data_IF_494508949711
#
_entry.id   IF_494508949711
#
_cell.length_a   1.000
_cell.length_b   1.000
_cell.length_c   1.000
_cell.angle_alpha   90.00
_cell.angle_beta   90.00
_cell.angle_gamma   90.00
#
_symmetry.space_group_name_H-M   'P 1'
#
loop_
_entity.id
_entity.type
_entity.pdbx_description
1 polymer ?
#
# COMPACT_ATOMS: atom_id res chain seq x y z
N UNK A 1 -65.28 -25.22 -61.12
CA UNK A 1 -64.32 -26.22 -60.64
C UNK A 1 -63.46 -26.90 -61.81
N UNK A 2 -62.09 -26.70 -60.94
CA UNK A 2 -61.43 -27.96 -62.19
C UNK A 2 -60.19 -26.67 -62.31
N UNK A 3 -58.96 -26.33 -61.41
CA UNK A 3 -57.92 -27.16 -61.54
C UNK A 3 -56.83 -26.48 -62.58
N UNK A 4 -55.95 -26.38 -62.42
CA UNK A 4 -54.68 -26.61 -62.77
C UNK A 4 -53.39 -26.33 -62.78
N UNK A 5 -51.81 -26.37 -61.68
CA UNK A 5 -51.14 -26.06 -61.06
C UNK A 5 -49.60 -26.56 -62.24
N UNK A 6 -48.72 -26.13 -61.62
CA UNK A 6 -47.49 -26.00 -61.98
C UNK A 6 -46.85 -24.67 -62.87
N UNK A 7 -45.52 -24.44 -62.67
CA UNK A 7 -44.68 -24.48 -61.87
C UNK A 7 -43.36 -24.11 -62.53
N UNK A 8 -42.21 -23.75 -61.33
CA UNK A 8 -40.61 -23.31 -61.77
C UNK A 8 -40.64 -22.02 -62.59
N UNK A 9 -39.53 -21.06 -62.70
CA UNK A 9 -38.31 -20.80 -62.10
C UNK A 9 -37.68 -19.44 -62.29
N UNK A 10 -36.49 -19.23 -61.50
CA UNK A 10 -35.60 -17.82 -61.93
C UNK A 10 -36.29 -16.83 -62.33
N UNK A 11 -35.30 -15.59 -61.65
CA UNK A 11 -34.09 -15.20 -61.53
C UNK A 11 -34.05 -14.11 -60.27
N UNK A 12 -33.99 -14.42 -58.99
CA UNK A 12 -33.86 -13.18 -58.02
C UNK A 12 -32.30 -12.67 -58.51
N UNK A 13 -32.07 -11.25 -59.20
CA UNK A 13 -30.42 -10.87 -58.93
C UNK A 13 -31.03 -9.39 -58.44
N UNK A 14 -30.30 -9.93 -57.21
CA UNK A 14 -29.70 -9.32 -55.84
C UNK A 14 -29.04 -7.38 -57.02
N UNK A 15 -30.03 -6.45 -55.81
CA UNK A 15 -29.23 -5.10 -55.60
C UNK A 15 -29.97 -4.78 -54.24
N UNK A 16 -29.45 -5.84 -52.96
CA UNK A 16 -29.07 -5.37 -51.71
C UNK A 16 -27.87 -4.78 -51.68
N UNK A 17 -27.62 -3.32 -51.48
CA UNK A 17 -26.50 -2.37 -51.16
C UNK A 17 -26.37 -3.47 -49.92
N UNK A 18 -25.22 -4.56 -49.37
CA UNK A 18 -24.66 -4.98 -48.22
C UNK A 18 -23.89 -3.17 -47.73
N UNK A 19 -24.69 -2.70 -46.73
CA UNK A 19 -23.88 -1.50 -46.30
C UNK A 19 -22.73 -2.75 -45.34
N UNK A 20 -21.83 -2.39 -45.70
CA UNK A 20 -20.52 -2.77 -45.11
C UNK A 20 -20.65 -2.24 -43.35
N UNK A 21 -21.03 -3.71 -42.77
CA UNK A 21 -21.06 -3.18 -41.17
C UNK A 21 -19.33 -3.47 -40.50
N UNK A 22 -18.74 -1.75 -40.67
CA UNK A 22 -17.60 -2.29 -40.46
C UNK A 22 -17.76 -2.32 -39.02
N UNK A 23 -18.16 -4.02 -38.65
CA UNK A 23 -17.47 -4.15 -37.18
C UNK A 23 -15.93 -4.09 -36.40
N UNK A 24 -16.29 -2.65 -36.31
CA UNK A 24 -15.25 -2.31 -35.29
C UNK A 24 -16.00 -2.87 -33.71
N UNK A 25 -15.91 -4.16 -33.58
CA UNK A 25 -16.06 -4.53 -32.62
C UNK A 25 -14.78 -4.64 -32.11
N UNK A 26 -14.20 -4.02 -31.09
CA UNK A 26 -12.94 -3.93 -30.60
C UNK A 26 -13.31 -4.55 -28.99
N UNK A 27 -12.12 -5.75 -28.92
CA UNK A 27 -12.38 -6.66 -27.79
C UNK A 27 -12.89 -5.68 -26.63
N UNK A 28 -13.61 -6.56 -25.76
CA UNK A 28 -14.34 -5.39 -24.46
C UNK A 28 -12.92 -5.92 -23.20
N UNK A 29 -11.90 -4.84 -23.10
CA UNK A 29 -11.04 -5.11 -22.64
C UNK A 29 -11.36 -4.83 -21.28
N UNK A 30 -10.68 -5.52 -20.46
CA UNK A 30 -11.18 -5.30 -18.53
C UNK A 30 -9.30 -4.93 -18.13
N UNK A 31 -9.31 -4.70 -17.02
CA UNK A 31 -8.06 -4.00 -16.34
C UNK A 31 -7.94 -5.06 -14.87
N UNK A 32 -6.61 -5.43 -14.99
CA UNK A 32 -7.08 -5.85 -13.07
C UNK A 32 -5.73 -5.08 -12.47
N UNK A 33 -4.97 -5.82 -11.66
CA UNK A 33 -3.74 -5.32 -10.59
C UNK A 33 -2.69 -5.54 -11.97
N UNK A 34 -2.11 -6.30 -12.77
CA UNK A 34 -1.17 -6.86 -12.97
C UNK A 34 -1.49 -6.82 -14.91
N UNK A 35 -2.61 -6.70 -15.24
CA UNK A 35 -2.83 -6.77 -16.48
C UNK A 35 -3.70 -6.26 -17.04
N UNK A 36 -3.77 -5.78 -17.86
CA UNK A 36 -4.72 -5.54 -19.37
C UNK A 36 -5.06 -6.65 -20.27
N UNK A 37 -6.49 -7.24 -19.75
CA UNK A 37 -6.74 -8.16 -20.87
C UNK A 37 -8.55 -8.16 -21.48
N UNK A 38 -8.48 -9.56 -22.28
CA UNK A 38 -10.14 -9.48 -22.73
C UNK A 38 -10.09 -10.56 -23.08
N UNK A 39 -11.60 -10.98 -23.40
CA UNK A 39 -12.34 -12.27 -23.84
C UNK A 39 -12.43 -12.42 -25.28
N UNK A 40 -12.48 -13.47 -25.48
CA UNK A 40 -12.61 -14.59 -26.62
C UNK A 40 -10.82 -13.47 -27.71
N UNK A 41 -9.78 -13.49 -27.47
CA UNK A 41 -9.03 -12.77 -28.31
C UNK A 41 -8.01 -14.15 -27.79
N UNK A 42 -6.69 -13.76 -28.73
CA UNK A 42 -5.08 -14.51 -28.73
C UNK A 42 -4.20 -12.91 -29.18
N UNK A 43 -3.04 -13.99 -28.97
CA UNK A 43 -1.57 -13.21 -29.95
C UNK A 43 -0.86 -13.79 -30.33
N UNK A 44 -0.45 -13.56 -31.99
CA UNK A 44 -0.32 -14.37 -32.94
C UNK A 44 1.20 -14.52 -32.55
N UNK A 45 1.77 -15.95 -32.50
CA UNK A 45 3.62 -16.45 -31.99
C UNK A 45 3.89 -15.35 -30.33
N UNK A 46 5.62 -15.47 -30.48
CA UNK A 46 6.15 -14.92 -29.74
C UNK A 46 6.38 -16.00 -28.11
N UNK A 47 5.60 -17.29 -28.54
CA UNK A 47 5.81 -18.19 -27.13
C UNK A 47 7.02 -18.35 -26.48
N UNK A 48 7.25 -17.84 -25.68
CA UNK A 48 8.12 -18.02 -24.68
C UNK A 48 8.37 -19.54 -23.58
N UNK A 49 7.21 -19.95 -23.59
CA UNK A 49 6.77 -20.73 -22.58
C UNK A 49 5.58 -20.85 -22.79
N UNK A 50 4.66 -22.38 -22.04
CA UNK A 50 3.37 -22.60 -21.67
C UNK A 50 3.05 -23.36 -20.34
N UNK A 51 1.99 -23.03 -19.73
CA UNK A 51 1.83 -24.14 -18.90
C UNK A 51 0.76 -24.37 -18.45
N UNK A 52 -0.08 -25.29 -18.47
CA UNK A 52 -1.35 -25.71 -17.85
C UNK A 52 -2.01 -25.24 -16.62
N UNK A 53 -2.94 -24.40 -16.95
CA UNK A 53 -3.83 -23.50 -15.91
C UNK A 53 -4.74 -23.20 -16.05
N UNK A 54 -5.71 -22.04 -15.01
CA UNK A 54 -6.69 -21.39 -15.20
C UNK A 54 -6.39 -20.09 -16.25
N UNK A 55 -7.24 -19.61 -16.93
CA UNK A 55 -7.10 -18.51 -17.67
C UNK A 55 -6.86 -17.27 -16.60
N UNK A 56 -7.32 -17.45 -15.70
CA UNK A 56 -7.59 -16.27 -14.44
C UNK A 56 -6.35 -16.35 -14.02
N UNK A 57 -5.07 -17.24 -13.83
CA UNK A 57 -4.08 -17.37 -13.78
C UNK A 57 -2.87 -16.63 -14.42
N UNK A 58 -3.37 -16.83 -15.65
CA UNK A 58 -2.00 -16.76 -16.85
C UNK A 58 -1.09 -15.18 -16.55
N UNK A 59 -2.16 -14.04 -16.00
CA UNK A 59 -1.32 -13.20 -15.97
C UNK A 59 -0.38 -12.83 -15.03
N UNK A 60 -0.71 -13.34 -13.68
CA UNK A 60 0.27 -13.25 -13.10
C UNK A 60 1.67 -14.48 -12.81
N UNK A 61 1.11 -15.55 -13.71
CA UNK A 61 1.92 -16.60 -13.98
C UNK A 61 3.30 -15.34 -15.17
N UNK A 62 2.29 -15.37 -16.22
CA UNK A 62 3.83 -14.63 -16.87
C UNK A 62 4.58 -12.85 -16.05
N UNK A 63 3.69 -12.70 -15.32
CA UNK A 63 4.52 -11.54 -14.60
C UNK A 63 5.97 -11.83 -13.51
N UNK A 64 5.31 -13.34 -13.01
CA UNK A 64 6.80 -14.09 -12.56
C UNK A 64 7.58 -14.79 -14.10
N UNK A 65 7.44 -15.01 -14.55
CA UNK A 65 8.36 -15.29 -15.74
C UNK A 65 9.12 -14.37 -16.70
N UNK A 66 10.32 -13.48 -16.26
CA UNK A 66 11.27 -12.48 -16.69
C UNK A 66 11.17 -11.76 -17.95
N UNK A 67 10.92 -12.94 -19.01
CA UNK A 67 10.80 -12.04 -20.35
C UNK A 67 9.18 -12.06 -21.08
N UNK A 68 8.26 -12.46 -20.04
CA UNK A 68 7.23 -12.22 -20.35
C UNK A 68 6.86 -10.88 -20.35
N UNK A 69 5.52 -10.50 -21.62
CA UNK A 69 4.99 -8.96 -21.89
C UNK A 69 3.81 -9.09 -22.17
N UNK A 70 3.06 -10.44 -22.73
CA UNK A 70 2.14 -10.39 -22.80
C UNK A 70 1.46 -12.12 -22.40
N UNK A 71 0.04 -12.59 -22.86
CA UNK A 71 -0.04 -13.91 -22.19
C UNK A 71 -1.36 -14.02 -23.66
N UNK A 72 -1.49 -15.36 -23.72
CA UNK A 72 -3.00 -16.08 -24.49
C UNK A 72 -3.57 -17.43 -23.70
N UNK A 73 -4.07 -17.03 -23.33
CA UNK A 73 -5.05 -18.48 -22.58
C UNK A 73 -5.78 -19.22 -23.71
N UNK A 74 -5.80 -20.36 -23.84
CA UNK A 74 -6.52 -21.23 -24.83
C UNK A 74 -7.26 -22.65 -24.20
N UNK A 75 -8.10 -23.16 -24.59
CA UNK A 75 -8.68 -24.84 -24.15
C UNK A 75 -7.49 -26.02 -24.69
N UNK A 76 -6.27 -25.70 -25.22
CA UNK A 76 -5.49 -26.69 -25.77
C UNK A 76 -4.75 -27.32 -24.07
N UNK A 77 -5.36 -28.55 -23.72
CA UNK A 77 -4.67 -29.76 -23.36
C UNK A 77 -5.68 -29.40 -21.96
N UNK A 78 -7.02 -28.94 -22.09
CA UNK A 78 -7.65 -28.42 -20.93
C UNK A 78 -7.24 -27.25 -20.51
N UNK A 79 -6.68 -26.37 -20.91
CA UNK A 79 -6.61 -24.78 -20.34
C UNK A 79 -4.57 -24.71 -19.83
N UNK A 80 -4.44 -24.03 -21.70
CA UNK A 80 -3.20 -23.99 -21.58
C UNK A 80 -2.77 -21.87 -21.45
N UNK A 81 -2.20 -21.87 -20.50
CA UNK A 81 -1.61 -20.47 -20.90
C UNK A 81 0.14 -20.33 -21.67
N UNK A 82 -0.17 -19.46 -22.92
CA UNK A 82 0.82 -19.41 -23.42
C UNK A 82 1.58 -17.44 -23.08
N UNK A 83 2.96 -18.30 -22.73
CA UNK A 83 3.34 -16.96 -22.20
C UNK A 83 4.31 -16.35 -23.45
N UNK A 84 3.97 -15.15 -23.44
CA UNK A 84 4.81 -13.79 -24.93
C UNK A 84 5.67 -13.09 -24.36
N UNK A 85 6.96 -13.05 -24.99
CA UNK A 85 7.33 -11.78 -25.33
C UNK A 85 7.52 -10.68 -26.70
N UNK A 86 7.06 -9.54 -26.64
CA UNK A 86 7.07 -8.21 -27.14
C UNK A 86 6.97 -7.30 -26.65
N UNK A 87 8.04 -6.20 -26.96
CA UNK A 87 7.41 -5.02 -25.92
C UNK A 87 6.88 -3.96 -26.92
N UNK A 88 6.57 -4.05 -28.11
CA UNK A 88 5.91 -3.60 -29.11
C UNK A 88 4.08 -3.46 -29.06
N UNK A 89 3.60 -4.74 -28.49
CA UNK A 89 2.89 -5.23 -28.33
C UNK A 89 1.23 -4.35 -27.57
N UNK A 90 0.11 -4.20 -28.15
CA UNK A 90 -0.77 -3.45 -27.37
C UNK A 90 -2.15 -3.80 -27.99
N UNK A 91 -3.30 -3.45 -27.88
CA UNK A 91 -4.35 -3.29 -27.94
C UNK A 91 -4.80 -4.49 -29.46
N UNK A 92 -4.15 -3.32 -30.22
CA UNK A 92 -4.18 -3.46 -31.35
C UNK A 92 -3.77 -4.39 -32.56
N UNK A 93 -2.60 -5.11 -31.33
CA UNK A 93 -2.03 -6.41 -31.69
C UNK A 93 -3.05 -7.71 -31.43
N UNK A 94 -3.94 -8.21 -30.62
CA UNK A 94 -4.91 -8.97 -30.16
C UNK A 94 -5.70 -9.06 -31.70
N UNK A 95 -5.96 -10.36 -31.75
CA UNK A 95 -6.77 -11.16 -32.70
C UNK A 95 -8.10 -11.71 -32.21
N UNK A 96 -8.87 -12.10 -32.94
CA UNK A 96 -10.26 -12.89 -32.11
C UNK A 96 -9.65 -14.54 -32.09
N UNK A 97 -10.25 -14.73 -31.13
CA UNK A 97 -10.15 -16.27 -31.11
C UNK A 97 -11.34 -16.77 -30.44
N UNK A 98 -12.42 -17.32 -31.27
CA UNK A 98 -13.86 -17.64 -30.89
C UNK A 98 -13.81 -18.65 -29.78
N UNK A 99 -13.11 -19.50 -29.06
CA UNK A 99 -12.61 -20.66 -28.17
C UNK A 99 -13.60 -19.92 -27.01
N UNK A 100 -14.25 -21.02 -26.33
CA UNK A 100 -14.91 -20.65 -25.69
C UNK A 100 -14.30 -19.90 -23.95
N UNK A 101 -14.00 -19.01 -23.67
CA UNK A 101 -13.25 -18.72 -22.65
C UNK A 101 -11.88 -18.63 -22.69
N UNK A 102 -11.37 -18.12 -24.14
CA UNK A 102 -10.38 -17.74 -24.55
C UNK A 102 -9.95 -16.06 -23.64
N UNK A 103 -8.97 -15.89 -23.17
CA UNK A 103 -8.44 -14.87 -23.34
C UNK A 103 -6.86 -14.47 -23.07
N UNK A 104 -6.70 -13.18 -23.59
CA UNK A 104 -5.49 -12.61 -23.84
C UNK A 104 -5.34 -11.48 -22.79
N UNK A 105 -4.25 -10.76 -22.57
CA UNK A 105 -3.32 -10.08 -21.60
C UNK A 105 -2.42 -9.26 -21.90
N UNK A 106 -2.16 -7.86 -22.37
CA UNK A 106 -0.72 -7.62 -21.73
C UNK A 106 -0.62 -6.91 -20.70
N UNK A 107 1.11 -7.15 -19.46
CA UNK A 107 1.34 -6.79 -18.68
C UNK A 107 0.96 -5.53 -18.03
N UNK A 108 0.53 -5.09 -16.84
CA UNK A 108 0.33 -3.88 -16.47
C UNK A 108 1.94 -3.16 -16.84
N UNK A 109 3.24 -3.95 -16.16
CA UNK A 109 4.67 -3.78 -15.97
C UNK A 109 5.19 -3.24 -17.18
N UNK A 110 4.84 -4.02 -18.34
CA UNK A 110 4.94 -3.58 -19.36
C UNK A 110 4.17 -2.11 -20.12
N UNK A 111 3.15 -1.65 -20.01
CA UNK A 111 1.86 -0.56 -20.31
C UNK A 111 2.53 0.58 -19.58
N UNK A 112 3.05 0.17 -18.60
CA UNK A 112 4.19 1.05 -17.27
C UNK A 112 5.19 1.64 -18.23
N UNK A 113 5.82 0.53 -18.61
CA UNK A 113 7.20 1.02 -19.30
C UNK A 113 7.30 1.40 -20.37
N UNK A 114 5.83 1.62 -21.19
CA UNK A 114 5.73 2.10 -22.59
C UNK A 114 4.68 3.32 -22.17
N UNK A 115 4.87 3.72 -21.38
CA UNK A 115 4.08 5.42 -20.54
C UNK A 115 2.56 5.15 -21.33
N UNK A 116 1.70 3.79 -21.81
CA UNK A 116 0.62 3.75 -21.90
C UNK A 116 -0.58 3.49 -20.77
N UNK A 117 -0.29 3.34 -19.94
CA UNK A 117 -1.12 3.37 -18.94
C UNK A 117 -2.46 3.95 -18.48
N UNK A 118 -2.69 4.86 -19.35
CA UNK A 118 -3.63 6.25 -19.54
C UNK A 118 -4.99 5.47 -20.18
N UNK A 119 -5.36 4.23 -20.47
CA UNK A 119 -6.54 4.29 -20.73
C UNK A 119 -7.59 3.36 -19.49
N UNK A 120 -8.57 4.77 -19.34
CA UNK A 120 -9.72 4.63 -19.22
C UNK A 120 -9.97 3.29 -17.86
N UNK A 121 -10.28 3.46 -16.67
CA UNK A 121 -10.79 3.29 -15.29
C UNK A 121 -11.45 1.69 -15.18
N UNK A 122 -10.51 0.98 -13.95
CA UNK A 122 -10.99 1.22 -13.00
C UNK A 122 -10.45 2.46 -12.31
N UNK A 123 -10.13 2.99 -11.02
CA UNK A 123 -9.79 3.81 -9.96
C UNK A 123 -8.49 2.35 -9.82
N UNK A 124 -7.12 2.55 -10.44
CA UNK A 124 -6.21 2.31 -9.60
C UNK A 124 -6.13 2.73 -8.57
N UNK A 125 -6.19 1.66 -7.55
CA UNK A 125 -6.29 1.93 -6.47
C UNK A 125 -4.87 2.63 -6.52
N UNK A 126 -4.34 3.96 -5.68
CA UNK A 126 -2.83 4.85 -6.16
C UNK A 126 -2.33 4.23 -4.58
N UNK A 127 -2.76 3.48 -3.85
CA UNK A 127 -2.12 2.66 -2.96
C UNK A 127 -1.46 1.40 -3.10
N UNK A 128 -2.13 0.65 -4.26
CA UNK A 128 -2.10 -0.56 -4.32
C UNK A 128 -0.79 -1.79 -4.33
N UNK A 129 0.33 -0.82 -4.16
CA UNK A 129 1.60 -1.05 -3.58
C UNK A 129 1.68 -1.10 -2.08
N UNK A 130 1.41 0.49 -1.19
CA UNK A 130 1.17 0.70 -0.19
C UNK A 130 0.19 0.00 1.04
N UNK A 131 -0.83 0.13 0.43
CA UNK A 131 -1.89 -0.76 1.19
C UNK A 131 -1.43 -2.36 2.01
N UNK A 132 -0.75 -3.49 1.53
CA UNK A 132 0.20 -4.42 2.20
C UNK A 132 0.70 -4.14 2.94
N UNK A 133 1.94 -2.82 3.02
CA UNK A 133 2.46 -2.34 4.48
C UNK A 133 1.24 -1.48 5.37
N UNK A 134 0.24 -0.92 5.39
CA UNK A 134 -0.52 -0.20 5.98
C UNK A 134 -0.32 -0.36 8.02
N UNK A 135 0.85 0.07 8.44
CA UNK A 135 0.83 -0.06 9.51
C UNK A 135 -0.40 -0.55 10.04
N UNK A 136 -0.55 -1.12 12.16
CA UNK A 136 -1.44 -1.44 12.69
C UNK A 136 -1.10 -0.27 13.94
N UNK A 137 -1.57 0.50 14.11
CA UNK A 137 -1.63 1.61 14.81
C UNK A 137 -2.43 1.02 15.98
N UNK A 138 -1.85 1.54 17.05
CA UNK A 138 -2.27 0.75 18.73
C UNK A 138 -2.35 1.79 19.49
N UNK A 139 -3.51 2.48 20.36
CA UNK A 139 -3.32 3.67 20.86
C UNK A 139 -3.53 2.92 22.21
N UNK A 140 -3.71 3.63 23.76
CA UNK A 140 -3.97 3.53 24.77
C UNK A 140 -5.29 3.57 25.11
N UNK A 141 -5.79 2.84 25.93
CA UNK A 141 -7.12 2.63 26.73
C UNK A 141 -7.69 4.16 26.58
N UNK A 142 -6.55 5.08 27.14
CA UNK A 142 -7.43 6.63 27.66
C UNK A 142 -7.24 7.28 26.34
N UNK A 143 -6.19 7.13 25.20
CA UNK A 143 -5.72 7.77 24.11
C UNK A 143 -7.03 8.73 23.47
N UNK A 144 -8.77 8.28 23.58
CA UNK A 144 -9.81 9.25 23.47
C UNK A 144 -9.89 11.28 24.34
N UNK A 145 -9.06 10.76 25.39
CA UNK A 145 -8.57 11.94 26.35
C UNK A 145 -7.78 13.14 26.29
N UNK A 146 -6.64 12.07 24.81
CA UNK A 146 -5.35 13.49 24.48
C UNK A 146 -5.93 12.95 23.11
N UNK A 147 -6.60 13.36 22.55
CA UNK A 147 -6.72 13.58 20.60
C UNK A 147 -6.46 11.71 20.02
N UNK A 148 -7.57 11.28 19.21
CA UNK A 148 -6.95 10.52 17.96
C UNK A 148 -6.99 11.30 16.81
N UNK A 149 -6.54 10.24 15.87
CA UNK A 149 -6.15 10.91 14.42
C UNK A 149 -7.42 11.35 13.72
N UNK A 150 -7.07 12.57 12.74
CA UNK A 150 -8.50 12.98 12.16
C UNK A 150 -8.16 13.17 10.77
N UNK A 151 -8.70 13.86 10.02
CA UNK A 151 -9.17 14.38 8.63
C UNK A 151 -8.46 15.23 8.56
N UNK A 152 -7.07 15.35 7.57
CA UNK A 152 -6.28 16.89 7.63
C UNK A 152 -6.72 17.71 6.51
N UNK A 153 -7.69 16.99 5.95
CA UNK A 153 -8.74 17.51 4.91
C UNK A 153 -9.86 18.37 5.90
N UNK A 154 -10.14 17.98 5.95
CA UNK A 154 -11.19 18.39 7.44
C UNK A 154 -10.83 19.73 8.26
N UNK A 155 -9.23 20.30 8.09
CA UNK A 155 -8.71 20.72 8.50
C UNK A 155 -9.08 21.31 10.60
N UNK A 156 -9.34 20.33 10.92
CA UNK A 156 -9.83 20.90 12.68
C UNK A 156 -8.58 20.75 13.07
N UNK A 157 -7.81 21.86 12.70
CA UNK A 157 -6.93 22.37 13.40
C UNK A 157 -7.02 23.22 14.79
N UNK A 158 -6.43 22.83 15.57
CA UNK A 158 -6.72 22.86 17.36
C UNK A 158 -7.62 22.42 18.30
N UNK A 159 -8.34 21.61 17.19
CA UNK A 159 -9.49 20.83 17.78
C UNK A 159 -9.04 19.09 17.83
N UNK A 160 -9.39 18.57 19.45
CA UNK A 160 -9.20 17.38 19.62
C UNK A 160 -10.36 16.53 19.04
N UNK A 161 -9.95 15.66 18.17
CA UNK A 161 -10.96 14.13 17.96
C UNK A 161 -10.85 13.00 19.31
N UNK A 162 -11.94 13.29 19.91
CA UNK A 162 -11.81 12.60 21.03
C UNK A 162 -12.53 11.43 20.74
N UNK A 163 -13.03 10.91 19.51
CA UNK A 163 -13.43 9.70 18.97
C UNK A 163 -12.72 8.80 18.17
N UNK A 164 -12.25 7.85 18.45
CA UNK A 164 -11.39 6.47 18.05
C UNK A 164 -12.43 6.45 16.45
N UNK A 165 -11.63 5.97 15.57
CA UNK A 165 -12.08 5.78 14.41
C UNK A 165 -11.33 4.86 13.50
N UNK A 166 -11.31 3.22 13.83
CA UNK A 166 -10.66 2.52 13.04
C UNK A 166 -10.40 2.70 11.56
N UNK A 167 -11.09 3.46 10.68
CA UNK A 167 -10.43 3.52 9.35
C UNK A 167 -10.35 5.17 9.14
N UNK A 168 -9.88 5.91 10.54
CA UNK A 168 -9.29 7.23 10.01
C UNK A 168 -8.14 7.61 9.17
N UNK A 169 -8.64 8.38 8.72
CA UNK A 169 -7.61 8.65 6.89
C UNK A 169 -5.95 8.37 7.60
N UNK A 170 -5.14 7.82 6.78
CA UNK A 170 -3.88 7.23 7.02
C UNK A 170 -3.15 8.54 5.55
N UNK A 171 -2.34 9.31 5.63
CA UNK A 171 -1.88 9.97 4.62
C UNK A 171 -0.42 9.26 4.24
N UNK A 172 0.14 8.80 2.96
CA UNK A 172 0.70 8.22 2.58
C UNK A 172 1.46 9.17 1.06
N UNK A 173 3.26 8.54 1.34
CA UNK A 173 3.88 9.14 0.27
C UNK A 173 4.95 8.45 0.38
N UNK A 174 5.34 8.31 -0.94
CA UNK A 174 6.24 6.89 -0.97
C UNK A 174 7.66 7.82 -2.36
N UNK A 175 8.83 7.06 -2.37
CA UNK A 175 9.62 7.19 -2.80
C UNK A 175 10.80 5.93 -2.79
N UNK A 176 11.49 6.31 -4.05
CA UNK A 176 12.43 5.12 -4.31
C UNK A 176 13.84 5.78 -3.94
N UNK A 177 14.09 4.44 -2.92
CA UNK A 177 15.88 4.92 -2.36
C UNK A 177 16.82 3.30 -3.10
N UNK A 178 17.09 3.78 -4.47
CA UNK A 178 18.06 2.43 -4.49
C UNK A 178 17.13 1.50 -4.95
N UNK A 179 17.60 0.48 -4.40
CA UNK A 179 16.61 -1.21 -4.26
C UNK A 179 15.49 -0.80 -3.35
N UNK A 180 15.68 -0.01 -2.44
CA UNK A 180 14.20 0.29 -1.68
C UNK A 180 13.50 0.88 -2.28
N UNK A 181 12.03 0.37 -2.18
CA UNK A 181 10.93 1.68 -2.01
C UNK A 181 10.00 1.85 -0.27
N UNK A 182 10.05 3.22 -0.18
CA UNK A 182 9.94 3.69 1.01
C UNK A 182 8.54 4.29 1.04
N UNK A 183 7.45 3.94 1.95
CA UNK A 183 6.09 3.70 2.46
C UNK A 183 6.50 4.93 3.27
N UNK A 184 5.82 5.74 3.74
CA UNK A 184 5.83 7.19 4.69
C UNK A 184 4.16 6.93 5.00
N UNK A 185 3.71 6.66 6.01
CA UNK A 185 2.79 7.14 6.46
C UNK A 185 2.72 8.42 7.44
N UNK A 186 1.47 8.65 7.63
CA UNK A 186 0.95 9.96 8.26
C UNK A 186 -0.12 9.90 9.15
N UNK A 187 -0.04 10.25 10.73
CA UNK A 187 -1.26 10.27 11.17
C UNK A 187 -1.37 11.70 11.18
N UNK A 188 -2.49 12.43 10.85
CA UNK A 188 -2.48 13.86 11.26
C UNK A 188 -3.63 14.27 12.23
N UNK A 189 -3.59 14.62 13.18
CA UNK A 189 -3.83 15.24 14.55
C UNK A 189 -4.28 17.00 14.65
N UNK A 190 -5.43 17.20 14.31
CA UNK A 190 -6.01 18.33 14.82
C UNK A 190 -5.59 19.06 15.96
N UNK A 191 -5.04 18.14 17.17
CA UNK A 191 -4.81 18.94 18.48
C UNK A 191 -3.67 17.77 19.09
N UNK A 192 -2.63 18.68 19.64
CA UNK A 192 -1.98 17.61 20.40
C UNK A 192 -1.85 18.28 22.08
N UNK A 193 -2.16 17.45 23.08
CA UNK A 193 -2.37 18.03 24.32
C UNK A 193 -1.22 18.35 24.73
N UNK A 194 -0.91 19.15 25.83
CA UNK A 194 -0.05 19.31 26.84
C UNK A 194 0.55 18.60 27.66
N UNK A 195 1.66 18.19 27.90
CA UNK A 195 2.08 17.15 29.00
C UNK A 195 1.60 17.43 30.61
N UNK A 196 1.76 18.87 31.26
CA UNK A 196 1.02 19.38 32.41
C UNK A 196 0.14 20.21 32.07
N UNK A 197 -0.52 20.06 33.94
CA UNK A 197 -1.76 20.68 33.92
C UNK A 197 -1.79 22.20 33.45
N UNK A 198 -2.32 22.61 33.08
CA UNK A 198 -2.80 23.73 31.94
C UNK A 198 -2.14 25.14 32.32
N UNK A 199 -1.22 25.17 33.41
CA UNK A 199 -0.44 26.14 33.99
C UNK A 199 0.98 26.55 33.33
N UNK A 200 1.65 25.29 32.62
CA UNK A 200 2.87 25.68 31.88
C UNK A 200 3.25 25.17 30.22
N UNK A 201 2.31 24.88 29.99
CA UNK A 201 1.42 25.51 28.44
C UNK A 201 2.83 24.16 27.12
N UNK A 202 3.80 23.88 27.89
CA UNK A 202 4.52 23.49 27.14
C UNK A 202 4.13 22.17 25.78
N UNK A 203 4.83 22.06 25.00
CA UNK A 203 3.76 21.32 23.93
C UNK A 203 2.52 20.82 23.32
N UNK A 204 1.80 22.16 23.75
CA UNK A 204 0.59 21.91 23.21
C UNK A 204 0.77 22.81 21.74
N UNK A 205 0.20 21.91 20.54
CA UNK A 205 0.18 22.64 19.24
C UNK A 205 -1.44 22.14 18.33
N UNK A 206 -1.61 22.94 17.66
CA UNK A 206 -2.42 22.22 15.85
C UNK A 206 -1.70 21.81 15.20
N UNK A 207 -2.08 21.13 14.39
CA UNK A 207 -1.53 20.21 12.86
C UNK A 207 -0.54 19.65 12.88
N UNK A 208 -0.45 18.47 13.88
CA UNK A 208 0.38 17.70 14.40
C UNK A 208 0.40 16.34 13.58
N UNK A 209 1.40 15.96 13.17
CA UNK A 209 1.88 14.76 12.24
C UNK A 209 3.05 13.79 12.21
N UNK A 210 2.32 12.58 12.76
CA UNK A 210 2.93 11.50 13.24
C UNK A 210 3.30 10.73 12.31
N UNK A 211 4.55 10.53 11.70
CA UNK A 211 5.17 9.86 10.76
C UNK A 211 5.66 8.18 10.93
N UNK A 212 5.42 7.14 10.50
CA UNK A 212 5.91 5.89 9.97
C UNK A 212 6.80 5.50 8.68
N UNK A 213 7.82 5.45 8.73
CA UNK A 213 8.66 4.60 7.13
C UNK A 213 8.60 3.54 7.14
N UNK A 214 7.79 2.44 5.89
CA UNK A 214 8.28 1.51 5.75
C UNK A 214 8.86 1.13 4.83
N UNK A 215 10.56 0.51 5.03
CA UNK A 215 11.19 0.04 3.50
C UNK A 215 11.02 -1.14 3.47
N UNK A 216 10.58 -1.01 1.70
CA UNK A 216 10.62 -2.45 1.07
C UNK A 216 11.80 -2.75 0.26
N UNK A 217 11.98 -4.15 -0.03
CA UNK A 217 12.89 -4.57 -1.31
C UNK A 217 12.22 -4.19 -2.71
N UNK A 218 11.81 -3.13 -3.40
CA UNK A 218 11.05 -2.77 -4.54
C UNK A 218 9.66 -2.69 -3.84
N UNK A 219 8.83 -2.72 -4.99
CA UNK A 219 7.28 -1.92 -4.62
C UNK A 219 6.71 -2.80 -3.52
N UNK A 220 6.70 -3.82 -3.93
CA UNK A 220 5.79 -5.27 -3.68
C UNK A 220 7.33 -6.60 -2.79
N UNK A 221 8.30 -6.17 -2.65
CA UNK A 221 9.06 -6.54 -1.70
C UNK A 221 8.70 -6.85 0.09
N UNK A 222 9.62 -7.50 0.18
CA UNK A 222 9.61 -7.81 1.67
C UNK A 222 10.53 -6.70 2.66
N UNK A 223 9.27 -6.23 3.55
CA UNK A 223 9.82 -5.42 4.57
C UNK A 223 11.31 -5.01 4.96
N UNK A 224 12.25 -4.60 4.67
CA UNK A 224 13.73 -4.49 5.08
C UNK A 224 14.11 -3.95 6.95
N UNK A 225 13.07 -2.90 6.62
CA UNK A 225 13.14 -2.14 8.18
C UNK A 225 12.30 -1.03 7.95
N UNK A 226 11.88 -0.43 9.65
CA UNK A 226 11.14 0.09 9.66
C UNK A 226 11.42 1.53 10.68
N UNK A 227 11.04 2.42 9.85
CA UNK A 227 11.30 3.95 10.48
C UNK A 227 10.29 4.16 11.79
N UNK A 228 10.51 4.59 12.91
CA UNK A 228 9.61 5.26 13.79
C UNK A 228 10.08 6.72 14.34
N UNK A 229 9.27 7.79 14.17
CA UNK A 229 9.03 9.14 14.12
C UNK A 229 8.89 9.60 15.22
N UNK A 230 9.59 10.12 16.19
CA UNK A 230 9.36 10.85 17.65
C UNK A 230 9.90 12.03 17.55
N UNK A 231 9.13 12.65 17.74
CA UNK A 231 8.85 14.46 17.29
C UNK A 231 10.36 15.03 16.61
N UNK A 232 11.24 15.25 17.10
CA UNK A 232 12.22 15.80 16.79
C UNK A 232 13.62 14.42 15.82
N UNK A 233 13.32 13.77 16.28
CA UNK A 233 14.37 12.08 16.47
C UNK A 233 13.36 11.12 15.37
N UNK A 234 13.73 10.37 15.54
CA UNK A 234 13.64 9.16 14.82
C UNK A 234 14.69 7.68 14.89
N UNK A 235 14.46 6.42 14.84
CA UNK A 235 15.11 5.41 14.55
C UNK A 235 14.49 4.05 14.00
N UNK A 236 15.75 3.16 13.40
CA UNK A 236 15.36 1.97 12.70
C UNK A 236 15.03 0.89 13.41
N UNK A 237 14.21 -0.13 13.01
CA UNK A 237 14.17 -1.65 13.07
C UNK A 237 14.08 -2.35 12.47
N UNK A 238 14.68 -3.35 12.51
CA UNK A 238 14.14 -4.92 11.43
C UNK A 238 12.94 -5.75 11.84
N UNK A 239 12.73 -6.18 10.92
CA UNK A 239 11.73 -7.67 11.17
C UNK A 239 12.43 -8.63 11.63
N UNK A 240 12.16 -9.33 13.37
CA UNK A 240 13.03 -9.83 13.79
C UNK A 240 14.04 -9.72 14.34
N UNK A 241 14.33 -8.20 14.42
CA UNK A 241 14.83 -7.56 15.09
C UNK A 241 14.76 -6.10 15.56
N UNK A 242 13.43 -6.12 16.63
CA UNK A 242 12.65 -5.47 17.36
C UNK A 242 11.70 -4.79 16.49
N UNK A 243 11.24 -5.15 15.29
CA UNK A 243 10.27 -4.06 14.36
C UNK A 243 9.09 -5.43 14.42
N UNK A 244 7.75 -5.42 15.23
CA UNK A 244 6.88 -6.35 15.61
C UNK A 244 6.11 -6.45 14.14
N UNK A 245 6.08 -7.31 13.58
CA UNK A 245 5.42 -7.21 12.21
C UNK A 245 4.30 -8.05 12.49
N UNK A 246 2.98 -8.08 11.74
CA UNK A 246 1.96 -9.05 11.22
C UNK A 246 1.73 -9.41 9.96
N UNK A 247 2.47 -10.07 9.19
CA UNK A 247 2.75 -10.58 7.83
C UNK A 247 3.73 -9.19 7.53
N UNK A 248 2.80 -8.60 6.47
CA UNK A 248 3.77 -7.03 6.22
C UNK A 248 3.92 -6.42 6.47
N UNK A 249 2.85 -6.00 7.57
CA UNK A 249 2.52 -5.11 8.74
C UNK A 249 2.97 -4.65 9.84
N UNK A 250 3.80 -3.59 9.73
CA UNK A 250 4.29 -3.18 11.01
C UNK A 250 3.09 -3.03 12.38
N UNK A 251 3.34 -3.56 13.37
CA UNK A 251 2.81 -2.89 14.57
C UNK A 251 3.36 -1.80 15.14
N UNK A 252 2.81 -0.41 14.63
CA UNK A 252 3.09 0.54 15.46
C UNK A 252 2.72 1.51 16.95
N UNK A 253 3.26 1.40 17.67
CA UNK A 253 2.56 1.69 19.22
C UNK A 253 2.29 3.63 19.05
N UNK A 254 1.01 4.20 19.46
CA UNK A 254 1.60 5.83 19.18
C UNK A 254 1.58 6.27 20.48
N UNK A 255 2.10 7.55 20.54
CA UNK A 255 2.04 8.31 22.02
C UNK A 255 0.83 8.91 22.48
N UNK A 256 0.85 8.85 23.93
CA UNK A 256 -0.65 9.12 24.38
C UNK A 256 -0.57 10.62 24.32
N UNK A 257 0.49 11.44 24.61
CA UNK A 257 0.87 12.94 25.17
C UNK A 257 1.10 13.79 24.63
N UNK A 258 2.53 13.08 24.01
CA UNK A 258 3.20 14.00 22.83
C UNK A 258 3.16 13.79 21.29
N UNK A 259 1.98 12.36 21.15
CA UNK A 259 1.93 11.77 20.17
C UNK A 259 3.46 11.08 19.82
N UNK A 260 3.30 10.00 18.34
CA UNK A 260 4.57 9.97 17.99
C UNK A 260 4.76 8.44 17.80
N UNK A 261 5.40 7.94 16.70
CA UNK A 261 5.08 6.25 16.45
C UNK A 261 6.43 5.15 17.04
N UNK A 262 6.09 4.52 17.70
CA UNK A 262 7.18 3.54 18.50
C UNK A 262 6.73 1.96 18.69
N UNK A 263 8.15 1.04 18.06
CA UNK A 263 8.35 -0.16 18.31
C UNK A 263 7.60 -0.42 19.79
N UNK A 264 7.64 -1.65 19.68
CA UNK A 264 6.82 -2.41 21.01
C UNK A 264 8.66 -2.64 21.62
N UNK A 265 8.42 -2.66 22.85
CA UNK A 265 9.43 -2.23 24.02
C UNK A 265 10.25 -1.21 24.39
N UNK A 266 10.53 -1.17 26.04
CA UNK A 266 11.30 0.06 26.43
C UNK A 266 12.74 -0.26 26.20
N UNK A 267 13.42 0.99 25.82
CA UNK A 267 14.84 1.64 25.67
C UNK A 267 15.56 2.11 27.00
N UNK A 268 15.18 1.93 28.21
CA UNK A 268 15.11 2.78 29.19
C UNK A 268 16.37 2.14 29.96
N UNK A 269 17.09 2.72 30.60
CA UNK A 269 18.68 2.37 31.08
C UNK A 269 17.75 2.41 32.74
N UNK A 270 19.03 1.07 33.25
CA UNK A 270 18.40 0.51 34.72
C UNK A 270 18.77 1.90 35.93
N UNK A 271 18.44 3.14 35.50
CA UNK A 271 18.77 3.86 36.90
C UNK A 271 17.52 4.42 37.86
N UNK A 272 16.72 4.12 36.88
CA UNK A 272 15.29 4.46 37.22
C UNK A 272 14.57 3.01 38.25
N UNK A 273 15.30 2.14 37.98
CA UNK A 273 14.90 0.60 38.23
C UNK A 273 15.03 0.37 40.18
N UNK A 274 15.67 1.39 40.24
CA UNK A 274 16.63 1.71 42.06
C UNK A 274 15.44 2.46 42.63
N UNK A 275 14.82 3.23 41.97
CA UNK A 275 14.23 4.62 42.58
C UNK A 275 12.33 4.08 42.78
N UNK A 276 12.20 3.21 41.89
CA UNK A 276 10.82 2.71 42.40
C UNK A 276 10.64 0.97 42.09
N UNK A 277 10.65 0.64 43.11
CA UNK A 277 10.45 -0.96 43.32
C UNK A 277 9.41 -1.51 43.10
N UNK A 278 9.18 -2.82 42.63
CA UNK A 278 8.19 -4.01 42.32
C UNK A 278 7.02 -3.42 41.07
N UNK A 279 7.68 -2.81 40.67
CA UNK A 279 7.09 -2.43 38.60
C UNK A 279 7.80 -3.71 38.07
N UNK A 280 7.96 -4.80 37.03
CA UNK A 280 8.45 -5.70 36.54
C UNK A 280 9.35 -4.87 35.95
N UNK A 281 10.11 -5.84 35.06
CA UNK A 281 11.20 -5.39 33.91
C UNK A 281 10.79 -4.41 32.25
N UNK A 282 9.50 -4.01 33.20
CA UNK A 282 9.26 -3.17 31.39
C UNK A 282 8.86 -1.83 32.04
N UNK A 283 10.18 -1.09 32.09
CA UNK A 283 10.02 0.03 32.54
C UNK A 283 10.39 1.70 31.76
N UNK A 284 8.53 1.65 31.14
CA UNK A 284 8.24 2.43 30.33
C UNK A 284 7.14 3.44 31.08
N UNK A 285 8.30 3.39 32.52
CA UNK A 285 7.46 4.95 33.23
C UNK A 285 8.38 6.19 33.58
N UNK A 286 7.39 6.47 32.67
CA UNK A 286 7.94 8.34 32.90
C UNK A 286 6.35 9.09 32.46
N UNK A 287 7.03 10.37 32.54
CA UNK A 287 6.19 11.34 32.89
C UNK A 287 6.46 12.52 31.50
N UNK A 288 5.85 13.68 32.23
CA UNK A 288 5.71 15.05 31.18
C UNK A 288 6.95 15.15 30.63
N UNK A 289 7.68 14.98 30.08
CA UNK A 289 8.72 15.92 29.40
C UNK A 289 9.38 14.90 28.27
N UNK A 290 8.82 14.50 27.04
CA UNK A 290 9.54 13.87 26.03
C UNK A 290 10.22 12.83 26.36
N UNK A 291 9.95 11.86 27.58
CA UNK A 291 10.45 10.68 28.26
C UNK A 291 9.05 9.86 28.53
N UNK A 292 8.66 8.62 28.29
CA UNK A 292 8.30 7.71 28.33
C UNK A 292 6.64 7.87 28.01
N UNK A 293 6.54 9.32 26.73
CA UNK A 293 5.01 8.35 26.05
C UNK A 293 4.22 7.15 25.90
N UNK A 294 5.13 6.20 25.64
CA UNK A 294 4.73 4.80 25.98
C UNK A 294 3.92 3.94 27.27
N UNK A 295 3.09 4.51 27.19
CA UNK A 295 1.57 3.55 27.91
C UNK A 295 0.44 2.95 27.09
N UNK A 296 1.05 2.31 26.51
CA UNK A 296 0.35 1.10 25.45
C UNK A 296 -0.13 -0.48 26.12
N UNK A 297 -0.93 -0.24 27.16
CA UNK A 297 -1.33 -1.47 27.40
C UNK A 297 -1.34 -2.68 25.70
N UNK A 298 -0.28 -3.61 25.96
CA UNK A 298 -0.51 -4.89 24.76
C UNK A 298 -2.33 -4.91 24.69
N UNK A 299 -2.96 -5.15 25.76
CA UNK A 299 -4.48 -5.34 25.66
C UNK A 299 -5.12 -3.87 25.70
N UNK A 300 -4.52 -2.75 25.13
CA UNK A 300 -5.60 -1.43 24.84
C UNK A 300 -6.32 -1.92 23.84
N UNK A 301 -7.76 -1.00 23.90
CA UNK A 301 -9.05 -1.76 23.35
C UNK A 301 -8.78 -0.79 21.73
N UNK A 302 -8.11 -0.19 21.24
CA UNK A 302 -7.87 0.75 20.15
C UNK A 302 -6.82 0.22 19.02
N UNK A 303 -7.08 -0.53 18.10
CA UNK A 303 -6.02 -0.76 17.01
C UNK A 303 -6.64 -0.37 15.70
N UNK A 304 -6.08 0.32 15.12
CA UNK A 304 -6.19 1.09 13.90
C UNK A 304 -5.81 0.27 12.94
N UNK A 305 -6.47 -0.72 12.06
CA UNK A 305 -5.68 -1.46 11.16
C UNK A 305 -6.67 -1.70 9.70
N UNK A 306 -7.44 -0.95 9.74
CA UNK A 306 -8.38 -0.21 8.59
C UNK A 306 -8.30 0.74 8.26
N UNK A 307 -7.26 1.38 7.97
CA UNK A 307 -7.04 3.13 7.95
C UNK A 307 -7.67 3.36 6.40
N UNK A 308 -8.07 3.94 6.17
CA UNK A 308 -8.24 4.44 4.77
C UNK A 308 -7.10 5.46 3.90
N UNK A 309 -6.58 5.14 3.33
CA UNK A 309 -5.17 5.32 2.60
C UNK A 309 -5.46 6.60 1.91
N UNK A 310 -5.00 7.88 1.83
CA UNK A 310 -5.16 8.75 1.26
C UNK A 310 -3.58 9.12 0.57
N UNK A 311 -3.51 10.20 -0.43
CA UNK A 311 -2.34 11.06 -0.89
C UNK A 311 -1.96 12.41 0.22
N UNK A 312 -1.15 12.17 0.49
CA UNK A 312 0.09 12.79 1.95
C UNK A 312 -0.67 14.39 1.08
N UNK A 313 -1.70 15.74 1.32
CA UNK A 313 -1.14 16.93 0.41
C UNK A 313 0.18 18.00 0.89
N UNK A 314 0.74 17.44 1.85
CA UNK A 314 1.36 18.14 2.44
C UNK A 314 2.90 17.11 2.98
N UNK A 315 3.31 15.81 2.02
CA UNK A 315 4.46 15.05 2.65
C UNK A 315 5.62 15.57 3.07
N UNK A 316 6.19 15.23 4.53
CA UNK A 316 8.08 15.48 5.08
C UNK A 316 8.68 14.56 3.62
N UNK A 317 9.56 15.49 3.53
CA UNK A 317 10.56 14.71 2.76
C UNK A 317 11.02 13.45 3.03
N UNK A 318 11.45 12.12 2.29
CA UNK A 318 11.81 10.80 2.34
C UNK A 318 13.18 11.10 2.08
N UNK A 319 14.28 11.24 3.40
CA UNK A 319 16.00 10.91 3.00
C UNK A 319 16.03 9.69 3.26
N UNK A 320 16.88 9.26 1.91
CA UNK A 320 17.67 8.14 1.23
C UNK A 320 18.28 7.63 1.72
N UNK A 321 19.02 8.77 2.62
CA UNK A 321 20.85 8.79 3.09
C UNK A 321 20.51 8.90 5.02
N UNK A 322 19.18 8.41 5.13
CA UNK A 322 18.98 8.54 6.54
C UNK A 322 20.00 8.26 7.82
N UNK A 323 20.69 8.37 8.60
CA UNK A 323 21.00 7.73 9.69
C UNK A 323 20.71 6.49 10.15
N UNK A 324 21.15 5.64 10.34
CA UNK A 324 19.94 4.65 11.28
C UNK A 324 19.43 4.79 12.68
N UNK A 325 19.76 5.81 12.79
CA UNK A 325 18.51 6.94 14.34
C UNK A 325 19.26 8.43 14.57
N UNK A 326 19.05 8.92 14.92
CA UNK A 326 19.23 10.21 15.50
C UNK A 326 18.80 10.59 16.67
N UNK A 327 19.59 11.40 17.33
CA UNK A 327 19.62 11.94 19.02
C UNK A 327 18.33 12.49 19.07
N UNK A 328 17.04 11.66 19.60
CA UNK A 328 15.85 12.44 19.89
C UNK A 328 15.76 13.44 21.51
N UNK A 329 15.47 14.53 21.03
CA UNK A 329 15.57 15.78 22.22
C UNK A 329 16.35 15.57 23.41
N UNK A 330 18.05 14.90 23.31
CA UNK A 330 19.21 14.91 24.18
C UNK A 330 19.46 16.41 23.91
N UNK A 331 19.79 17.33 25.24
CA UNK A 331 20.70 18.27 25.24
C UNK A 331 21.85 18.09 26.10
N UNK A 332 21.42 17.08 26.64
CA UNK A 332 22.21 16.30 27.96
C UNK A 332 23.55 15.37 27.16
N UNK A 333 24.38 15.25 27.29
CA UNK A 333 26.13 14.75 26.96
C UNK A 333 25.44 13.59 27.68
N UNK A 334 24.83 12.54 27.87
CA UNK A 334 25.10 11.30 28.33
C UNK A 334 24.17 9.94 28.05
N UNK A 335 24.61 8.96 27.69
CA UNK A 335 24.82 7.94 26.64
C UNK A 335 23.13 8.03 25.41
N UNK A 336 23.59 8.23 24.13
CA UNK A 336 22.64 7.81 23.27
C UNK A 336 21.18 7.54 23.47
N UNK A 337 20.22 8.26 23.10
CA UNK A 337 18.88 8.83 23.19
C UNK A 337 18.60 7.81 22.56
N UNK A 338 17.33 6.51 23.85
CA UNK A 338 16.98 5.34 23.72
C UNK A 338 16.51 4.83 22.81
N UNK A 339 16.87 5.33 22.27
CA UNK A 339 15.90 5.23 20.58
C UNK A 339 17.17 4.60 19.62
N UNK A 340 18.28 4.77 19.97
CA UNK A 340 19.35 4.12 19.53
C UNK A 340 20.16 2.83 19.89
N UNK A 341 19.78 2.98 21.26
CA UNK A 341 19.83 1.60 21.83
C UNK A 341 20.41 0.40 20.97
N UNK A 342 21.17 -0.66 21.26
CA UNK A 342 21.25 -1.39 20.02
C UNK A 342 21.47 -1.86 18.65
N UNK A 343 21.48 -0.61 18.33
CA UNK A 343 21.90 -0.48 16.93
C UNK A 343 23.37 -0.01 16.80
N UNK A 344 24.03 -0.80 15.75
CA UNK A 344 25.29 -0.61 15.77
C UNK A 344 25.34 0.02 14.53
N UNK A 345 26.86 1.14 15.19
CA UNK A 345 27.09 2.52 14.63
C UNK A 345 27.55 1.88 12.84
#
# INVERSE_FOLDING_TARGET
MIRLRHSASSILLLLSLAAAVLVADGFNWQTSSDAMWAMNCDFRGNDVGSAQMRGEDCSRACDLKRDCSHFAWTRYNGGTCWFKNGRSVSQSSAIPNPDPGAVCGILRSLLIANGRDSFGMTPHDPFANARPYLPIFRFDDDAGGWCFPDDKEAQRDKVCNGRFDRRAPVYVHSKQCGQYTVYQYNLWYGWQKGCVNQLFGGGRHGDDNEYVQVWTLGPSGPVARVRYNQHNGYYFREPGRGAEMHGSRPVVYIGKIAHGAYHRGCTGGKFWQTLIPNRGTDFCVGGCAYWDDFRNSEDGNFVMDEGTLRKDPSPREIDCDAPNCTPGHNSWRSPKSAACFGLNH
#
